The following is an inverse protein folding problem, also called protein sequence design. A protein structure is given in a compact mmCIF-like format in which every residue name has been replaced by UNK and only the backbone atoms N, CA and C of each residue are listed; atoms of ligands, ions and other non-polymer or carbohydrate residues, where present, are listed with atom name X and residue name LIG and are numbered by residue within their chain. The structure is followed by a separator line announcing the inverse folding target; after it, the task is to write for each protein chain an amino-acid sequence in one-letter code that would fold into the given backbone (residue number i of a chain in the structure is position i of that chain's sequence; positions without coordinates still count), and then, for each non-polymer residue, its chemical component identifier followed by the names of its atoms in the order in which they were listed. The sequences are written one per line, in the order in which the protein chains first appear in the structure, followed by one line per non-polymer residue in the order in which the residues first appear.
data_IF_132346068528
#
_entry.id   IF_132346068528
#
_cell.length_a   1.000
_cell.length_b   1.000
_cell.length_c   1.000
_cell.angle_alpha   90.00
_cell.angle_beta   90.00
_cell.angle_gamma   90.00
#
_symmetry.space_group_name_H-M   'P 1'
#
loop_
_entity.id
_entity.type
_entity.pdbx_description
1 polymer ?
#
# COMPACT_ATOMS: atom_id res chain seq x y z
N UNK A 1 5.84 10.93 0.83
CA UNK A 1 6.07 9.56 -0.15
C UNK A 1 7.11 9.83 -1.43
N UNK A 2 8.17 8.94 -1.71
CA UNK A 2 8.85 9.43 -2.88
C UNK A 2 7.87 8.83 -4.14
N UNK A 3 8.29 9.39 -5.51
CA UNK A 3 7.58 8.54 -6.65
C UNK A 3 8.11 6.74 -6.76
N UNK A 4 9.03 6.29 -6.36
CA UNK A 4 9.91 5.07 -6.34
C UNK A 4 8.94 4.49 -5.25
N UNK A 5 8.70 5.38 -4.33
CA UNK A 5 7.86 4.02 -3.08
C UNK A 5 6.40 4.07 -3.59
N UNK A 6 5.61 5.30 -3.65
CA UNK A 6 4.55 5.26 -4.27
C UNK A 6 4.39 3.76 -5.78
N UNK A 7 4.91 3.44 -6.52
CA UNK A 7 5.19 2.55 -7.17
C UNK A 7 5.06 1.13 -6.98
N UNK A 8 5.95 1.42 -5.73
CA UNK A 8 6.44 -0.07 -5.00
C UNK A 8 5.09 -0.59 -4.32
N UNK A 9 4.40 0.45 -3.60
CA UNK A 9 3.04 0.80 -2.92
C UNK A 9 1.80 0.58 -3.75
N UNK A 10 1.86 1.01 -4.82
CA UNK A 10 0.58 0.50 -5.89
C UNK A 10 0.41 -0.86 -6.70
N UNK A 11 1.94 -1.44 -7.28
CA UNK A 11 2.34 -2.59 -7.24
C UNK A 11 1.93 -3.67 -6.19
N UNK A 12 2.32 -3.49 -5.11
CA UNK A 12 1.71 -4.76 -3.99
C UNK A 12 0.34 -4.40 -3.63
N UNK A 13 -0.41 -3.45 -3.89
CA UNK A 13 -2.04 -3.30 -3.78
C UNK A 13 -2.67 -3.80 -5.25
N UNK A 14 -2.39 -3.84 -6.01
CA UNK A 14 -2.13 -4.36 -7.30
C UNK A 14 -2.65 -5.70 -7.46
N UNK A 15 -1.77 -6.47 -6.90
CA UNK A 15 -1.05 -8.11 -6.67
C UNK A 15 -2.18 -8.45 -5.85
N UNK A 16 -2.66 -7.97 -4.90
CA UNK A 16 -4.13 -8.55 -3.85
C UNK A 16 -4.74 -7.90 -4.04
N UNK A 17 -5.06 -6.87 -4.90
CA UNK A 17 -6.61 -6.09 -5.34
C UNK A 17 -7.56 -7.25 -5.69
N UNK A 18 -7.78 -7.73 -6.44
CA UNK A 18 -8.64 -8.62 -6.11
C UNK A 18 -8.87 -9.64 -5.37
N UNK A 19 -8.40 -9.96 -4.57
CA UNK A 19 -8.53 -10.93 -3.04
C UNK A 19 -9.21 -9.99 -1.99
N UNK A 20 -8.37 -8.50 -1.78
CA UNK A 20 -8.49 -7.99 -0.87
C UNK A 20 -9.18 -6.94 -0.49
N UNK A 21 -9.35 -6.05 -1.82
CA UNK A 21 -9.69 -4.49 -1.79
C UNK A 21 -10.70 -4.36 -2.90
N UNK A 22 -10.71 -5.33 -3.83
CA UNK A 22 -12.19 -5.11 -4.66
C UNK A 22 -13.55 -4.80 -3.79
N UNK A 23 -14.15 -3.50 -3.70
CA UNK A 23 -15.50 -3.21 -3.60
C UNK A 23 -15.20 -2.66 -2.23
N UNK A 24 -14.07 -2.27 -1.61
CA UNK A 24 -13.85 -1.54 -0.42
C UNK A 24 -13.40 -0.68 -0.58
N UNK A 25 -13.35 0.87 0.04
CA UNK A 25 -13.32 2.15 -0.39
C UNK A 25 -12.10 2.39 0.70
N UNK A 26 -12.04 2.20 1.79
CA UNK A 26 -10.97 2.61 2.98
C UNK A 26 -10.23 1.25 2.96
N UNK A 27 -8.63 1.24 3.01
CA UNK A 27 -8.22 0.05 2.78
C UNK A 27 -6.86 0.11 3.61
N UNK A 28 -6.24 -0.75 3.98
CA UNK A 28 -4.53 -0.38 4.60
C UNK A 28 -3.76 -1.86 3.69
N UNK A 29 -2.11 -1.65 3.32
CA UNK A 29 -1.26 -2.12 2.91
C UNK A 29 -0.26 -1.95 3.89
N UNK A 30 0.19 -3.33 4.29
CA UNK A 30 1.88 -4.00 5.19
C UNK A 30 2.46 -4.21 3.79
N UNK A 31 3.77 -3.09 4.11
CA UNK A 31 4.91 -3.30 3.26
C UNK A 31 6.33 -3.64 4.03
N UNK A 32 7.03 -4.65 3.18
CA UNK A 32 8.66 -4.18 3.60
C UNK A 32 9.51 -3.54 2.79
N UNK A 33 10.34 -3.34 3.42
CA UNK A 33 11.32 -2.79 2.26
C UNK A 33 12.14 -4.38 2.31
N UNK A 34 13.22 -4.38 0.85
CA UNK A 34 13.12 -5.66 0.42
C UNK A 34 14.81 -5.90 1.33
N UNK A 35 15.25 -5.27 2.38
CA UNK A 35 16.39 -5.65 3.58
C UNK A 35 15.79 -6.48 4.52
N UNK A 36 16.97 -7.01 5.17
CA UNK A 36 16.38 -8.22 6.32
C UNK A 36 15.63 -7.85 7.10
N UNK A 37 16.48 -6.13 7.45
CA UNK A 37 16.22 -5.04 8.85
C UNK A 37 15.58 -3.83 8.29
N UNK A 38 14.96 -4.41 7.34
CA UNK A 38 14.15 -2.97 6.89
C UNK A 38 12.45 -3.17 7.73
N UNK A 39 12.47 -1.58 7.85
CA UNK A 39 11.02 -1.44 8.58
C UNK A 39 10.20 -1.74 8.12
N UNK A 40 8.78 -1.77 8.76
CA UNK A 40 7.62 -2.36 8.35
C UNK A 40 7.05 -1.19 7.89
N UNK A 41 6.62 -0.61 6.80
CA UNK A 41 5.74 -0.13 6.95
C UNK A 41 4.02 -0.45 6.56
N UNK A 42 2.61 0.66 7.11
CA UNK A 42 1.36 0.10 7.31
C UNK A 42 1.03 1.81 6.10
N UNK A 43 0.47 1.70 5.05
CA UNK A 43 -0.29 2.59 4.19
C UNK A 43 -1.84 2.45 4.39
N UNK A 44 -2.16 3.28 4.63
CA UNK A 44 -3.91 3.60 4.30
C UNK A 44 -4.59 4.40 3.19
N UNK A 45 -5.27 3.31 2.73
CA UNK A 45 -5.36 4.47 1.52
C UNK A 45 -7.38 4.08 0.81
N UNK A 46 -7.58 5.53 0.14
CA UNK A 46 -8.88 5.46 0.17
C UNK A 46 -8.68 4.17 -1.29
N UNK A 47 -9.65 3.57 -1.68
CA UNK A 47 -9.66 2.61 -3.00
C UNK A 47 -10.69 3.42 -3.98
N UNK A 48 -10.45 3.65 -4.91
CA UNK A 48 -11.48 4.05 -6.00
C UNK A 48 -11.49 3.48 -7.30
N UNK A 49 -10.43 2.31 -7.91
CA UNK A 49 -10.75 1.28 -8.30
C UNK A 49 -9.24 0.65 -8.43
N UNK A 50 -9.05 -0.19 -9.51
CA UNK A 50 -7.75 -1.05 -9.70
C UNK A 50 -6.91 -0.04 -10.41
N UNK A 51 -5.78 0.88 -9.58
CA UNK A 51 -4.71 1.37 -9.98
C UNK A 51 -5.13 2.86 -9.61
N UNK A 52 -6.38 3.17 -9.01
CA UNK A 52 -6.32 4.15 -8.98
C UNK A 52 -6.76 4.62 -6.86
N UNK A 53 -5.35 4.84 -6.51
CA UNK A 53 -5.16 4.81 -4.93
C UNK A 53 -4.82 6.55 -4.50
N UNK A 54 -5.83 6.59 -3.40
CA UNK A 54 -5.30 7.81 -2.93
C UNK A 54 -4.81 7.16 -1.42
N UNK A 55 -3.07 7.47 -1.42
CA UNK A 55 -2.41 7.09 -0.40
C UNK A 55 -2.63 7.94 0.69
N UNK A 56 -3.18 8.27 1.75
CA UNK A 56 -3.08 9.42 3.00
C UNK A 56 -2.55 8.88 4.08
N UNK A 57 -2.16 8.03 4.19
CA UNK A 57 -1.52 7.90 5.56
C UNK A 57 -0.09 6.90 5.24
N UNK A 58 0.99 6.97 6.38
CA UNK A 58 2.26 5.98 6.19
C UNK A 58 2.02 5.67 7.92
N UNK A 59 3.00 4.71 8.49
CA UNK A 59 3.09 4.73 9.83
C UNK A 59 3.94 3.32 9.92
N UNK A 60 5.48 4.08 10.41
CA UNK A 60 6.43 2.53 10.51
C UNK A 60 5.66 2.03 11.73
N UNK A 61 5.76 0.51 11.23
CA UNK A 61 5.73 -0.38 12.55
C UNK A 61 7.39 -0.81 13.22
N UNK A 62 7.56 0.24 14.37
CA UNK A 62 8.63 -0.60 15.37
C UNK A 62 8.54 -1.80 15.82
#
# INVERSE_FOLDING_TARGET
MTAKEKAKVTHDINNVYHAKYKGKSSCYIRTHANEPDSPVYVYRFRNHGFDDYEIYMKESTD
#
